data_IF_650983319459
#
_entry.id   IF_650983319459
#
_cell.length_a   1.000
_cell.length_b   1.000
_cell.length_c   1.000
_cell.angle_alpha   90.00
_cell.angle_beta   90.00
_cell.angle_gamma   90.00
#
_symmetry.space_group_name_H-M   'P 1'
#
loop_
_entity.id
_entity.type
_entity.pdbx_description
1 polymer ?
#
# COMPACT_ATOMS: atom_id res chain seq x y z
N UNK A 1 23.84 70.13 6.88
CA UNK A 1 25.36 69.48 6.89
C UNK A 1 25.76 67.96 6.97
N UNK A 2 26.70 67.09 6.77
CA UNK A 2 26.80 65.91 7.14
C UNK A 2 25.42 64.45 6.35
N UNK A 3 26.42 63.89 5.29
CA UNK A 3 26.33 62.58 5.20
C UNK A 3 27.94 61.70 6.17
N UNK A 4 28.28 60.52 6.18
CA UNK A 4 28.64 59.88 5.17
C UNK A 4 27.50 58.77 5.54
N UNK A 5 27.47 57.33 5.25
CA UNK A 5 28.46 55.95 4.53
C UNK A 5 27.71 55.05 3.73
N UNK A 6 27.82 55.02 2.48
CA UNK A 6 28.75 53.84 2.22
C UNK A 6 28.22 52.21 1.85
N UNK A 7 28.22 51.73 0.67
CA UNK A 7 28.26 50.13 0.82
C UNK A 7 26.83 49.58 0.96
N UNK A 8 26.50 48.25 -0.20
CA UNK A 8 27.05 47.83 -0.77
C UNK A 8 25.72 46.85 -1.92
N UNK A 9 25.48 46.96 -3.15
CA UNK A 9 26.13 46.24 -4.32
C UNK A 9 25.36 44.85 -4.39
N UNK A 10 24.95 43.94 -5.76
CA UNK A 10 24.41 43.09 -5.29
C UNK A 10 22.87 42.51 -4.82
N UNK A 11 21.65 42.74 -5.83
CA UNK A 11 21.39 41.95 -6.49
C UNK A 11 21.13 40.73 -6.85
N UNK A 12 19.44 40.12 -7.06
CA UNK A 12 19.42 38.99 -7.65
C UNK A 12 17.97 39.13 -7.88
N UNK A 13 17.59 38.30 -9.19
CA UNK A 13 16.39 38.00 -9.91
C UNK A 13 16.01 36.87 -9.38
N UNK A 14 14.93 36.25 -9.16
CA UNK A 14 13.97 35.29 -8.33
C UNK A 14 12.76 35.08 -9.52
N UNK A 15 12.46 33.89 -9.64
CA UNK A 15 11.36 33.53 -11.19
C UNK A 15 10.30 33.12 -10.76
N UNK A 16 9.07 33.73 -11.08
CA UNK A 16 7.59 33.22 -11.32
C UNK A 16 7.50 31.72 -11.67
N UNK A 17 6.77 31.02 -10.41
CA UNK A 17 6.57 29.56 -11.05
C UNK A 17 5.58 29.37 -10.32
N UNK A 18 4.06 29.38 -11.50
CA UNK A 18 3.18 29.25 -11.52
C UNK A 18 3.00 28.03 -11.37
N UNK A 19 2.69 27.36 -10.36
CA UNK A 19 2.89 25.35 -9.82
C UNK A 19 1.62 25.50 -9.52
N UNK A 20 0.42 25.41 -11.33
CA UNK A 20 -0.65 24.28 -11.26
C UNK A 20 -0.53 22.97 -10.14
N UNK A 21 -0.52 22.71 -8.94
CA UNK A 21 -1.01 21.83 -8.63
C UNK A 21 -1.85 20.82 -9.26
N UNK A 22 -2.07 19.89 -10.38
CA UNK A 22 -3.11 18.59 -10.56
C UNK A 22 -2.67 17.96 -9.11
N UNK A 23 -3.39 18.25 -8.58
CA UNK A 23 -3.55 17.11 -7.82
C UNK A 23 -3.96 15.43 -7.76
N UNK A 24 -3.13 14.51 -7.51
CA UNK A 24 -3.44 13.23 -7.75
C UNK A 24 -5.41 12.61 -7.41
N UNK A 25 -5.52 12.76 -8.82
CA UNK A 25 -7.11 11.93 -8.91
C UNK A 25 -7.25 11.06 -7.60
N UNK A 26 -8.22 11.56 -6.22
CA UNK A 26 -8.29 10.22 -5.62
C UNK A 26 -8.79 9.54 -5.81
N UNK A 27 -8.66 8.10 -6.69
CA UNK A 27 -9.94 7.14 -7.02
C UNK A 27 -10.17 6.55 -6.16
N UNK A 28 -11.66 7.48 -5.75
CA UNK A 28 -12.69 6.76 -4.54
C UNK A 28 -12.47 4.89 -5.69
N UNK A 29 -11.87 4.01 -4.71
CA UNK A 29 -12.57 2.93 -4.95
C UNK A 29 -13.86 2.52 -4.68
N UNK A 30 -14.62 2.02 -5.13
CA UNK A 30 -16.08 1.21 -4.61
C UNK A 30 -15.83 0.03 -3.55
N UNK A 31 -16.19 0.45 -2.59
CA UNK A 31 -16.29 -0.68 -1.34
C UNK A 31 -14.60 -0.37 -1.13
N UNK A 32 -14.30 0.85 -0.25
CA UNK A 32 -13.25 1.06 0.86
C UNK A 32 -13.51 0.77 2.47
N UNK A 33 -13.88 -0.34 2.37
CA UNK A 33 -14.39 -1.16 3.25
C UNK A 33 -13.36 -1.77 4.43
N UNK A 34 -13.43 -0.50 5.43
CA UNK A 34 -12.73 -1.00 6.50
C UNK A 34 -13.54 -1.99 7.19
N UNK A 35 -12.27 -2.96 7.84
CA UNK A 35 -12.38 -4.33 8.64
C UNK A 35 -12.62 -4.40 9.71
N UNK A 36 -14.20 -5.09 10.09
CA UNK A 36 -14.61 -5.08 11.26
C UNK A 36 -14.25 -6.28 11.95
N UNK A 37 -15.12 -6.07 13.33
CA UNK A 37 -15.07 -7.40 14.29
C UNK A 37 -13.38 -7.58 15.35
N UNK A 38 -13.44 -8.83 15.71
CA UNK A 38 -12.09 -8.91 16.53
C UNK A 38 -11.07 -8.41 16.50
N UNK A 39 -10.73 -8.36 14.92
CA UNK A 39 -9.27 -7.55 14.72
C UNK A 39 -9.32 -6.32 14.24
N UNK A 40 -10.33 -5.35 14.11
CA UNK A 40 -10.57 -4.17 14.19
C UNK A 40 -10.41 -3.27 15.58
N UNK A 41 -10.84 -4.23 16.63
CA UNK A 41 -10.30 -4.03 18.11
C UNK A 41 -9.55 -4.15 18.67
N UNK A 42 -8.79 -5.24 18.06
CA UNK A 42 -6.99 -5.31 17.92
C UNK A 42 -5.99 -4.23 17.41
N UNK A 43 -6.49 -3.85 16.16
CA UNK A 43 -6.11 -3.12 16.08
C UNK A 43 -6.62 -1.21 16.35
N UNK A 44 -7.43 -1.16 16.88
CA UNK A 44 -7.76 0.77 17.60
C UNK A 44 -7.27 -0.45 18.58
N UNK A 45 -6.94 -1.04 19.90
CA UNK A 45 -5.83 -0.93 20.74
C UNK A 45 -4.95 -1.10 20.97
N UNK A 46 -4.37 -1.02 19.52
CA UNK A 46 -2.57 -0.77 18.79
C UNK A 46 -2.36 0.78 18.97
N UNK A 47 -1.01 0.68 18.82
CA UNK A 47 -0.39 2.51 18.48
C UNK A 47 -0.06 1.88 17.32
N UNK A 48 -0.56 2.94 16.04
CA UNK A 48 0.01 2.79 14.84
C UNK A 48 1.33 3.17 14.58
N UNK A 49 1.91 2.67 13.81
CA UNK A 49 3.56 3.52 13.15
C UNK A 49 3.76 3.84 12.24
N UNK A 50 2.68 4.29 11.41
CA UNK A 50 2.98 4.55 10.17
C UNK A 50 3.65 3.47 9.17
N UNK A 51 3.63 3.93 7.88
CA UNK A 51 3.68 2.64 6.44
C UNK A 51 4.44 1.68 6.94
N UNK A 52 4.08 0.15 6.99
CA UNK A 52 5.21 -0.65 6.69
C UNK A 52 6.37 -0.72 6.05
N UNK A 53 7.45 -1.43 6.66
CA UNK A 53 8.81 -1.66 6.21
C UNK A 53 9.12 -3.31 5.96
N UNK A 54 8.31 -3.84 6.01
CA UNK A 54 8.27 -5.66 5.90
C UNK A 54 8.50 -5.56 4.75
N UNK A 55 9.77 -6.74 4.44
CA UNK A 55 10.38 -6.69 3.08
C UNK A 55 9.86 -8.43 2.49
N UNK A 56 8.89 -8.63 3.27
CA UNK A 56 8.18 -9.97 3.08
C UNK A 56 6.87 -9.86 3.85
N UNK A 57 5.68 -8.97 3.60
CA UNK A 57 4.67 -8.99 3.75
C UNK A 57 3.93 -9.58 2.74
N UNK A 58 2.79 -10.48 3.64
CA UNK A 58 1.98 -11.79 2.34
C UNK A 58 0.10 -11.07 2.41
N UNK A 59 -0.23 -12.00 1.47
CA UNK A 59 -1.40 -11.53 0.99
C UNK A 59 -2.21 -13.18 0.69
N UNK A 60 -3.11 -13.89 1.59
CA UNK A 60 -3.69 -14.92 0.34
C UNK A 60 -5.06 -14.59 -0.82
N UNK A 61 -4.76 -15.17 -1.44
CA UNK A 61 -5.98 -15.31 -2.69
C UNK A 61 -6.60 -16.27 -2.73
N UNK A 62 -8.07 -17.00 -3.34
CA UNK A 62 -8.86 -17.16 -3.65
C UNK A 62 -8.59 -17.42 -5.03
N UNK A 63 -8.57 -18.91 -5.36
CA UNK A 63 -8.68 -18.81 -7.01
C UNK A 63 -9.93 -19.41 -7.88
N UNK A 64 -10.47 -19.16 -8.87
CA UNK A 64 -11.31 -19.62 -9.52
C UNK A 64 -11.11 -21.64 -9.63
N UNK A 65 -10.18 -21.94 -9.43
CA UNK A 65 -9.59 -23.56 -9.39
C UNK A 65 -8.13 -23.95 -9.31
N UNK A 66 -7.90 -25.04 -9.18
CA UNK A 66 -6.60 -26.02 -8.85
C UNK A 66 -6.08 -26.24 -10.10
N UNK A 67 -6.02 -25.46 -10.85
CA UNK A 67 -4.98 -25.01 -11.94
C UNK A 67 -4.07 -23.61 -12.28
N UNK A 68 -2.39 -24.17 -12.50
CA UNK A 68 -1.37 -23.13 -12.32
C UNK A 68 -2.10 -21.70 -12.62
N UNK A 69 -1.84 -20.61 -11.59
CA UNK A 69 -2.75 -19.40 -12.00
C UNK A 69 -1.93 -18.28 -12.43
N UNK A 70 -1.35 -18.85 -13.96
CA UNK A 70 -0.81 -18.19 -14.68
C UNK A 70 -0.76 -15.89 -15.02
N UNK A 71 -2.17 -15.99 -14.78
CA UNK A 71 -2.70 -14.17 -14.63
C UNK A 71 -1.76 -13.83 -13.64
N UNK A 72 -2.52 -14.18 -12.09
CA UNK A 72 -1.84 -13.79 -11.27
C UNK A 72 -0.19 -13.57 -10.83
N UNK A 73 0.70 -14.78 -11.61
CA UNK A 73 1.32 -14.92 -11.55
C UNK A 73 2.60 -13.45 -12.50
N UNK A 74 1.92 -14.03 -13.75
CA UNK A 74 2.13 -12.14 -14.28
C UNK A 74 2.12 -11.41 -14.09
N UNK A 75 1.02 -11.06 -13.23
CA UNK A 75 0.26 -9.54 -12.51
C UNK A 75 1.10 -9.29 -11.86
N UNK A 76 1.55 -10.27 -10.56
CA UNK A 76 2.34 -9.96 -9.42
C UNK A 76 4.09 -9.51 -9.61
N UNK A 77 4.47 -10.07 -10.85
CA UNK A 77 6.01 -9.89 -11.01
C UNK A 77 5.85 -8.83 -11.70
N UNK A 78 4.91 -8.24 -12.55
CA UNK A 78 4.23 -6.80 -13.27
C UNK A 78 4.54 -5.37 -12.00
N UNK A 79 3.82 -6.05 -10.91
CA UNK A 79 3.77 -5.42 -9.54
C UNK A 79 5.38 -5.34 -8.71
N UNK A 80 6.00 -6.25 -9.30
CA UNK A 80 6.78 -6.50 -8.44
C UNK A 80 7.03 -7.26 -7.12
N UNK A 81 6.11 -8.28 -6.81
CA UNK A 81 5.53 -9.11 -6.30
C UNK A 81 6.07 -10.63 -6.66
N UNK A 82 6.24 -11.56 -5.41
CA UNK A 82 6.27 -13.08 -6.25
C UNK A 82 4.79 -14.10 -5.34
N UNK A 83 4.59 -14.69 -6.31
CA UNK A 83 3.26 -15.55 -6.05
C UNK A 83 4.19 -17.00 -5.53
N UNK A 84 3.61 -17.87 -4.42
CA UNK A 84 3.61 -19.13 -3.90
C UNK A 84 2.25 -20.05 -3.80
N UNK A 85 2.46 -20.65 -4.57
CA UNK A 85 1.34 -21.58 -5.42
C UNK A 85 1.52 -23.03 -5.27
N UNK A 86 1.03 -24.35 -5.26
CA UNK A 86 1.50 -25.33 -5.41
C UNK A 86 -0.30 -26.26 -5.92
N UNK A 87 0.63 -27.57 -6.98
CA UNK A 87 0.06 -27.99 -7.76
C UNK A 87 -1.45 -28.41 -6.94
N UNK A 88 -2.77 -28.73 -6.71
CA UNK A 88 -3.85 -28.85 -6.62
C UNK A 88 -4.38 -27.83 -5.45
N UNK A 89 -3.92 -26.64 -5.29
CA UNK A 89 -4.10 -25.29 -4.24
C UNK A 89 -5.63 -25.11 -5.56
N UNK A 90 -6.28 -24.26 -4.31
CA UNK A 90 -7.52 -23.75 -5.02
C UNK A 90 -7.03 -22.12 -3.96
N UNK A 91 -6.10 -21.77 -4.16
CA UNK A 91 -5.27 -20.96 -2.97
C UNK A 91 -4.16 -20.68 -3.16
N UNK A 92 -3.54 -19.16 -3.64
CA UNK A 92 -2.42 -18.51 -3.69
C UNK A 92 -1.75 -17.71 -2.03
N UNK A 93 -0.53 -17.69 -1.91
CA UNK A 93 -0.02 -16.43 -1.36
C UNK A 93 0.97 -15.44 -2.31
N UNK A 94 0.34 -14.03 -2.22
CA UNK A 94 0.99 -12.97 -3.05
C UNK A 94 1.92 -12.85 -1.80
N UNK A 95 3.53 -12.26 -2.10
CA UNK A 95 4.40 -11.88 -1.29
C UNK A 95 5.44 -10.72 -1.62
N UNK A 96 5.61 -10.25 -1.31
CA UNK A 96 6.62 -8.94 -1.38
C UNK A 96 6.94 -7.86 -0.03
N UNK A 97 7.33 -6.41 -0.31
CA UNK A 97 7.78 -5.78 0.41
C UNK A 97 6.31 -4.96 0.33
N UNK A 98 6.06 -4.32 1.68
CA UNK A 98 4.63 -3.72 2.19
C UNK A 98 4.06 -2.77 1.16
N UNK A 99 4.88 -1.94 1.18
CA UNK A 99 4.50 -0.68 0.13
C UNK A 99 4.57 -0.89 -1.31
N UNK A 100 4.91 -2.36 -1.79
CA UNK A 100 4.25 -2.80 -3.16
C UNK A 100 2.94 -3.58 -3.09
N UNK A 101 2.48 -4.67 -2.05
CA UNK A 101 1.15 -5.02 -1.58
C UNK A 101 0.25 -3.91 -1.44
N UNK A 102 0.55 -2.67 -0.59
CA UNK A 102 -0.35 -1.32 -0.56
C UNK A 102 -0.76 -0.90 -1.92
N UNK A 103 0.41 -0.40 -2.61
CA UNK A 103 0.39 -0.20 -4.02
C UNK A 103 -0.69 -1.00 -4.87
N UNK A 104 -0.16 -1.93 -4.75
CA UNK A 104 -1.08 -2.74 -5.79
C UNK A 104 -2.50 -3.99 -5.47
N UNK A 105 -2.52 -3.70 -4.42
CA UNK A 105 -4.45 -3.64 -3.48
C UNK A 105 -4.63 -2.68 -3.40
N UNK A 106 -3.93 -1.25 -3.63
CA UNK A 106 -4.92 -0.02 -3.48
C UNK A 106 -5.27 0.39 -1.87
N UNK A 107 -4.28 -0.66 -0.50
CA UNK A 107 -4.58 -0.37 0.58
C UNK A 107 -3.67 0.19 1.40
N UNK A 108 -3.83 0.53 2.35
CA UNK A 108 -2.84 1.30 3.26
C UNK A 108 -2.40 -0.32 4.10
N UNK A 109 -1.01 -0.46 4.31
CA UNK A 109 -0.29 -1.37 5.03
C UNK A 109 0.78 -0.50 6.22
N UNK A 110 0.31 -0.53 7.40
CA UNK A 110 0.74 -0.18 8.39
C UNK A 110 1.75 -1.03 9.60
N UNK A 111 2.70 -0.18 10.24
CA UNK A 111 3.47 -1.45 11.26
C UNK A 111 2.46 -0.72 12.68
N UNK A 112 1.95 -1.86 13.47
CA UNK A 112 1.11 -1.25 14.63
C UNK A 112 2.32 -2.19 15.63
N UNK A 113 2.07 -1.26 17.19
CA UNK A 113 2.37 -1.79 17.93
C UNK A 113 1.46 -2.24 19.36
N UNK A 114 1.52 -3.40 19.13
CA UNK A 114 0.06 -4.23 20.37
C UNK A 114 0.90 -3.78 21.78
N UNK A 115 0.02 -3.74 22.13
CA UNK A 115 -0.41 -3.54 24.07
C UNK A 115 1.35 -4.40 24.92
N UNK A 116 1.16 -5.73 24.18
CA UNK A 116 2.69 -6.15 25.14
C UNK A 116 3.98 -5.84 24.38
N UNK A 117 3.93 -4.83 23.67
CA UNK A 117 5.28 -4.24 22.83
C UNK A 117 5.62 -4.83 21.42
N UNK A 118 5.00 -5.62 21.23
CA UNK A 118 5.15 -6.98 19.71
C UNK A 118 4.55 -5.80 18.44
N UNK A 119 5.30 -5.68 17.70
CA UNK A 119 5.27 -4.88 16.42
C UNK A 119 5.17 -6.27 15.38
N UNK A 120 3.66 -5.91 14.54
CA UNK A 120 3.16 -6.44 13.02
C UNK A 120 2.91 -5.76 12.04
N UNK A 121 2.76 -5.99 11.12
CA UNK A 121 1.94 -5.03 10.35
C UNK A 121 0.84 -5.93 9.80
N UNK A 122 -0.37 -4.54 9.24
CA UNK A 122 -1.54 -4.44 8.83
C UNK A 122 -1.91 -4.15 8.05
N UNK A 123 -2.93 -4.27 7.24
CA UNK A 123 -4.37 -3.51 6.67
C UNK A 123 -4.92 -3.21 7.50
N UNK A 124 -5.79 -2.02 7.79
CA UNK A 124 -6.92 -1.52 8.54
C UNK A 124 -8.15 -1.51 7.25
N UNK A 125 -8.08 -2.06 5.82
CA UNK A 125 -9.40 -1.89 5.06
C UNK A 125 -9.47 -3.55 4.43
N UNK A 126 -10.16 -4.13 3.97
CA UNK A 126 -10.20 -4.76 2.93
C UNK A 126 -9.02 -4.79 1.67
N UNK A 127 -8.52 -5.40 1.16
CA UNK A 127 -8.27 -5.47 -0.03
C UNK A 127 -9.42 -5.37 -1.30
N UNK A 128 -9.61 -4.81 -1.92
CA UNK A 128 -10.44 -5.31 -3.28
C UNK A 128 -9.90 -6.28 -4.03
N UNK A 129 -10.88 -7.02 -4.78
CA UNK A 129 -10.03 -7.91 -5.94
C UNK A 129 -9.83 -6.99 -7.47
N UNK A 130 -8.27 -6.90 -7.63
CA UNK A 130 -7.91 -6.23 -8.75
C UNK A 130 -8.77 -6.54 -10.11
N UNK A 131 -8.97 -5.66 -11.02
CA UNK A 131 -9.96 -6.17 -12.39
C UNK A 131 -9.00 -7.11 -13.62
N UNK A 132 -7.86 -6.78 -13.23
CA UNK A 132 -6.78 -7.85 -14.18
C UNK A 132 -7.00 -9.30 -13.97
N UNK A 133 -7.49 -9.58 -12.42
CA UNK A 133 -7.57 -11.15 -12.21
C UNK A 133 -8.81 -11.59 -11.74
N UNK A 134 -9.80 -11.15 -12.40
CA UNK A 134 -11.51 -11.37 -12.06
C UNK A 134 -11.50 -12.74 -12.91
N UNK A 135 -11.14 -13.24 -13.51
CA UNK A 135 -11.24 -14.31 -14.25
C UNK A 135 -10.06 -15.70 -13.44
N UNK A 136 -9.50 -15.30 -12.77
CA UNK A 136 -8.95 -16.63 -12.08
C UNK A 136 -8.78 -16.40 -10.54
N UNK A 137 -9.02 -15.63 -10.02
CA UNK A 137 -9.22 -14.93 -8.60
C UNK A 137 -10.18 -14.73 -8.31
N UNK A 138 -11.47 -14.94 -7.13
CA UNK A 138 -12.50 -15.38 -6.88
C UNK A 138 -12.78 -14.30 -5.99
N UNK A 139 -11.39 -14.74 -4.72
CA UNK A 139 -11.88 -13.22 -3.43
C UNK A 139 -9.89 -13.11 -2.82
N UNK A 140 -9.73 -11.94 -2.40
CA UNK A 140 -8.57 -11.68 -1.96
C UNK A 140 -8.77 -11.82 -0.17
N UNK A 141 -7.94 -12.53 0.40
CA UNK A 141 -8.08 -12.64 2.04
C UNK A 141 -7.52 -10.83 2.77
N UNK A 142 -6.74 -10.72 3.56
CA UNK A 142 -6.31 -9.72 4.37
C UNK A 142 -4.98 -9.55 4.41
N UNK A 143 -4.25 -8.69 4.44
CA UNK A 143 -2.89 -8.02 4.96
C UNK A 143 -2.53 -8.23 6.63
N UNK A 144 -2.18 -9.39 7.32
CA UNK A 144 -1.89 -9.38 8.73
C UNK A 144 -0.70 -9.90 9.37
#
# INVERSE_FOLDING_TARGET
MSGPHRFAVLAAATLLVLATLSGPTMWRAPDDAAITGPYASLLAASTDLGPSRAADAQLTVTLSGAAPPGTLIGWADAHGLAVRWRTGDDWAIVTGPAGRLAAAFAVPVHDYRGRRGQVFYASTHQPPLPFALRGEVTAVGRIL
#
